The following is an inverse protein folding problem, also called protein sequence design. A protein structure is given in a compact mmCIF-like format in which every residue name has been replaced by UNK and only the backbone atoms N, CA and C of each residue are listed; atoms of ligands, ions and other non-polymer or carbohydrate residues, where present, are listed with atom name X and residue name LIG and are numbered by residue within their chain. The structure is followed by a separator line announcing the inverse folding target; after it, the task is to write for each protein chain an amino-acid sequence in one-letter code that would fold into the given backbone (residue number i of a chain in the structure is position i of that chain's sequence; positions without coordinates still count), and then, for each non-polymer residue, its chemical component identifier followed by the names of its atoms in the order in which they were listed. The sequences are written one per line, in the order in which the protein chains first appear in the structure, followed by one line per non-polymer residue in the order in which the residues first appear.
data_IF_570891615656
#
_entry.id   IF_570891615656
#
_cell.length_a   1.000
_cell.length_b   1.000
_cell.length_c   1.000
_cell.angle_alpha   90.00
_cell.angle_beta   90.00
_cell.angle_gamma   90.00
#
_symmetry.space_group_name_H-M   'P 1'
#
loop_
_entity.id
_entity.type
_entity.pdbx_description
1 polymer ?
#
# COMPACT_ATOMS: atom_id res chain seq x y z
N UNK A 1 10.20 12.01 31.20
CA UNK A 1 11.25 11.09 30.30
C UNK A 1 11.98 10.96 29.62
N UNK A 2 12.98 11.40 29.31
CA UNK A 2 13.88 11.11 28.15
C UNK A 2 13.36 9.49 27.32
N UNK A 3 13.40 9.90 26.00
CA UNK A 3 13.20 8.75 24.20
C UNK A 3 14.49 7.88 24.63
N UNK A 4 14.69 6.67 24.79
CA UNK A 4 16.10 6.09 24.61
C UNK A 4 16.47 6.38 23.26
N UNK A 5 17.33 6.59 23.04
CA UNK A 5 18.34 7.02 21.40
C UNK A 5 18.71 5.61 21.02
N UNK A 6 18.00 5.19 20.23
CA UNK A 6 18.26 4.05 19.69
C UNK A 6 20.20 4.24 18.67
N UNK A 7 20.77 3.23 19.04
CA UNK A 7 22.14 3.03 18.36
C UNK A 7 21.84 3.06 16.62
N UNK A 8 22.56 4.06 15.93
CA UNK A 8 22.14 3.86 14.63
C UNK A 8 23.43 3.15 14.26
N UNK A 9 23.49 2.26 13.11
CA UNK A 9 23.76 1.97 12.73
C UNK A 9 24.57 2.42 11.16
N UNK A 10 25.49 2.74 10.58
CA UNK A 10 26.03 2.81 9.34
C UNK A 10 25.49 3.63 8.54
N UNK A 11 26.07 5.12 8.35
CA UNK A 11 26.27 6.00 7.46
C UNK A 11 25.28 5.81 6.26
N UNK A 12 24.96 5.07 5.80
CA UNK A 12 24.51 4.94 4.06
C UNK A 12 23.10 4.47 3.99
N UNK A 13 22.70 3.59 4.96
CA UNK A 13 21.03 3.35 5.63
C UNK A 13 20.25 4.24 6.36
N UNK A 14 21.07 5.75 6.84
CA UNK A 14 20.28 6.33 7.89
C UNK A 14 20.05 7.54 6.70
N UNK A 15 20.25 7.63 5.58
CA UNK A 15 19.82 8.58 4.74
C UNK A 15 18.15 8.01 4.15
N UNK A 16 18.54 7.04 3.71
CA UNK A 16 16.81 5.99 3.49
C UNK A 16 15.83 5.94 4.26
N UNK A 17 16.41 5.85 5.29
CA UNK A 17 15.40 5.70 6.53
C UNK A 17 14.45 6.91 7.31
N UNK A 18 15.79 7.67 6.93
CA UNK A 18 15.18 9.17 7.42
C UNK A 18 14.38 10.18 6.33
N UNK A 19 14.73 9.98 4.67
CA UNK A 19 13.85 10.11 3.82
C UNK A 19 12.10 9.54 3.81
N UNK A 20 11.78 8.26 3.78
CA UNK A 20 11.09 7.95 4.69
C UNK A 20 10.32 8.21 5.88
N UNK A 21 10.80 8.45 6.73
CA UNK A 21 10.20 9.14 7.98
C UNK A 21 9.78 10.48 7.61
N UNK A 22 10.52 11.48 6.52
CA UNK A 22 10.28 12.66 6.02
C UNK A 22 8.96 12.34 5.46
N UNK A 23 9.00 11.37 4.32
CA UNK A 23 7.60 11.12 3.65
C UNK A 23 6.20 10.56 4.09
N UNK A 24 6.15 9.82 5.50
CA UNK A 24 5.15 9.65 6.34
C UNK A 24 4.81 10.75 7.22
N UNK A 25 5.61 11.61 7.70
CA UNK A 25 5.00 12.50 8.76
C UNK A 25 4.29 13.67 7.62
N UNK A 26 5.15 13.89 6.55
CA UNK A 26 4.45 14.55 5.48
C UNK A 26 2.80 14.15 5.00
N UNK A 27 2.55 13.28 4.88
CA UNK A 27 1.47 12.37 4.64
C UNK A 27 0.59 12.25 5.97
N UNK A 28 1.32 12.46 7.01
CA UNK A 28 0.33 12.51 8.17
C UNK A 28 -0.56 14.06 8.72
N UNK A 29 0.27 15.04 7.95
CA UNK A 29 -0.56 15.90 7.73
C UNK A 29 -1.35 16.35 6.97
N UNK A 30 -1.67 16.08 5.93
CA UNK A 30 -2.72 16.09 4.37
C UNK A 30 -3.79 15.33 5.79
N UNK A 31 -4.81 15.95 4.32
CA UNK A 31 -6.36 15.62 4.56
C UNK A 31 -6.01 14.28 4.06
N UNK A 32 -7.81 13.09 4.72
CA UNK A 32 -7.56 11.94 4.24
C UNK A 32 -7.85 11.50 2.74
N UNK A 33 -8.46 12.26 2.22
CA UNK A 33 -8.86 12.61 0.60
C UNK A 33 -7.86 12.96 -0.31
N UNK A 34 -6.89 13.31 0.32
CA UNK A 34 -5.02 13.82 -0.56
C UNK A 34 -4.36 12.97 -0.28
N UNK A 35 -4.89 11.49 0.68
CA UNK A 35 -3.94 10.71 0.89
C UNK A 35 -3.99 9.90 -0.70
N UNK A 36 -2.64 9.03 -1.19
CA UNK A 36 -2.76 8.24 -2.06
C UNK A 36 -2.09 7.07 -0.95
N UNK A 37 -3.01 6.16 -0.71
CA UNK A 37 -3.22 5.18 0.29
C UNK A 37 -2.15 4.43 0.07
N UNK A 38 -2.47 3.48 -1.08
CA UNK A 38 -1.93 2.91 -2.01
C UNK A 38 -0.27 2.88 -1.96
N UNK A 39 0.19 4.12 -2.61
CA UNK A 39 1.65 4.59 -2.54
C UNK A 39 2.23 4.88 -1.12
N UNK A 40 1.43 5.19 -0.15
CA UNK A 40 1.85 5.24 0.83
C UNK A 40 2.25 3.79 1.91
N UNK A 41 1.31 3.43 1.94
CA UNK A 41 1.09 1.70 2.27
C UNK A 41 2.21 0.89 1.52
N UNK A 42 2.75 1.00 0.41
CA UNK A 42 3.85 0.56 -0.25
C UNK A 42 5.43 1.11 0.72
N UNK A 43 5.20 2.57 1.15
CA UNK A 43 6.21 3.31 1.47
C UNK A 43 6.69 2.62 2.80
N UNK A 44 5.66 2.44 3.86
CA UNK A 44 5.87 1.93 5.30
C UNK A 44 6.10 0.72 4.71
N UNK A 45 6.16 -0.19 4.14
CA UNK A 45 6.86 -1.91 3.58
C UNK A 45 7.67 -1.75 3.61
N UNK A 46 8.69 -0.60 3.14
CA UNK A 46 9.98 -0.66 3.05
C UNK A 46 10.78 -0.17 4.63
N UNK A 47 10.17 0.39 5.17
CA UNK A 47 10.96 0.43 6.33
C UNK A 47 11.08 -1.09 6.80
N UNK A 48 10.23 -1.88 7.28
CA UNK A 48 10.55 -3.43 7.27
C UNK A 48 10.99 -4.42 6.81
N UNK A 49 10.85 -4.05 5.13
CA UNK A 49 11.55 -4.68 4.28
C UNK A 49 12.50 -4.35 2.96
N UNK A 50 13.54 -3.07 3.10
CA UNK A 50 14.45 -2.47 2.71
C UNK A 50 14.97 -3.16 1.00
N UNK A 51 15.37 -4.47 1.23
CA UNK A 51 15.49 -4.74 -0.05
C UNK A 51 14.72 -5.26 -0.97
N UNK A 52 13.01 -4.77 -1.00
CA UNK A 52 12.22 -5.17 -1.76
C UNK A 52 12.10 -3.57 -2.54
N UNK A 53 12.13 -4.89 -3.89
CA UNK A 53 11.70 -3.80 -5.04
C UNK A 53 10.39 -3.21 -5.13
N UNK A 54 10.10 -2.29 -5.13
CA UNK A 54 8.64 -1.39 -4.59
C UNK A 54 8.10 -1.41 -6.38
N UNK A 55 9.18 -1.15 -7.31
CA UNK A 55 8.39 -1.35 -8.89
C UNK A 55 7.23 -1.92 -9.15
N UNK A 56 7.69 -3.37 -9.17
CA UNK A 56 6.60 -4.03 -9.39
C UNK A 56 5.07 -4.14 -8.74
N UNK A 57 5.35 -3.77 -7.67
CA UNK A 57 3.92 -3.92 -6.71
C UNK A 57 3.21 -2.26 -7.45
N UNK A 58 3.87 -1.21 -7.58
CA UNK A 58 3.33 -0.11 -8.31
C UNK A 58 2.46 -0.56 -9.47
N UNK A 59 3.44 -1.40 -10.29
CA UNK A 59 2.89 -1.87 -11.34
C UNK A 59 1.95 -2.49 -11.63
N UNK A 60 1.46 -3.16 -10.65
CA UNK A 60 0.63 -4.32 -10.16
C UNK A 60 -0.92 -3.59 -9.71
N UNK A 61 -0.65 -2.43 -8.60
CA UNK A 61 -1.72 -1.39 -8.46
C UNK A 61 -1.98 -0.91 -9.74
N UNK A 62 -1.52 -0.38 -10.77
CA UNK A 62 -1.99 0.27 -11.67
C UNK A 62 -2.77 -0.86 -13.18
N UNK A 63 -2.10 -2.26 -13.11
CA UNK A 63 -2.45 -2.97 -13.63
C UNK A 63 -3.92 -3.51 -13.29
N UNK A 64 -4.26 -3.03 -11.85
CA UNK A 64 -5.39 -3.71 -11.41
C UNK A 64 -6.36 -2.69 -11.20
N UNK A 65 -6.71 -1.32 -11.29
CA UNK A 65 -7.25 -0.23 -11.74
C UNK A 65 -7.69 0.22 -13.19
N UNK A 66 -6.18 -0.21 -14.24
CA UNK A 66 -6.47 -0.16 -15.54
C UNK A 66 -7.66 -1.37 -15.35
N UNK A 67 -8.05 -2.34 -15.19
CA UNK A 67 -8.62 -3.68 -15.35
C UNK A 67 -9.63 -3.46 -14.91
N UNK A 68 -10.21 -2.82 -13.56
CA UNK A 68 -11.33 -2.34 -12.89
C UNK A 68 -11.90 -1.26 -13.45
N UNK A 69 -11.40 -0.23 -13.90
CA UNK A 69 -11.59 0.84 -14.96
C UNK A 69 -12.88 0.02 -16.20
N UNK A 70 -12.01 -0.81 -16.56
CA UNK A 70 -12.66 -1.06 -18.03
C UNK A 70 -13.92 -2.19 -17.73
N UNK A 71 -13.84 -2.66 -16.78
CA UNK A 71 -15.11 -2.92 -16.18
C UNK A 71 -15.97 -2.60 -15.76
N UNK A 72 -16.31 -1.37 -15.38
CA UNK A 72 -16.89 -0.43 -14.63
C UNK A 72 -17.47 1.23 -15.25
N UNK A 73 -16.27 1.17 -16.57
CA UNK A 73 -17.29 2.65 -16.89
C UNK A 73 -16.25 4.12 -16.18
N UNK A 74 -17.53 4.69 -16.28
CA UNK A 74 -17.17 5.91 -15.00
C UNK A 74 -17.23 5.44 -13.90
N UNK A 75 -15.95 5.39 -13.17
CA UNK A 75 -15.32 5.17 -11.87
C UNK A 75 -16.50 6.39 -10.77
N UNK A 76 -15.84 7.47 -11.11
CA UNK A 76 -16.34 8.69 -10.41
C UNK A 76 -17.89 9.43 -9.76
N UNK A 77 -18.53 8.85 -10.52
CA UNK A 77 -20.65 8.57 -10.03
C UNK A 77 -20.79 7.07 -9.59
N UNK A 78 -19.80 6.27 -9.39
CA UNK A 78 -20.14 4.98 -9.02
C UNK A 78 -20.55 4.64 -7.81
N UNK A 79 -21.35 3.68 -7.10
CA UNK A 79 -21.64 3.65 -5.61
C UNK A 79 -20.08 2.86 -5.26
N UNK A 80 -19.66 2.86 -3.77
CA UNK A 80 -18.46 2.43 -3.52
C UNK A 80 -18.49 0.75 -3.25
N UNK A 81 -20.06 0.58 -3.05
CA UNK A 81 -20.25 -0.98 -3.20
C UNK A 81 -20.31 -1.75 -4.60
N UNK A 82 -20.41 -1.57 -5.38
CA UNK A 82 -20.36 -0.98 -6.80
C UNK A 82 -18.71 -1.65 -7.43
N UNK A 83 -18.21 -0.50 -7.00
CA UNK A 83 -16.75 -0.38 -7.12
C UNK A 83 -15.82 -1.72 -6.41
N UNK A 84 -16.16 -2.07 -5.26
CA UNK A 84 -15.66 -2.75 -4.65
C UNK A 84 -16.45 -4.25 -5.06
N UNK A 85 -17.33 -4.38 -5.47
CA UNK A 85 -18.02 -5.64 -5.99
C UNK A 85 -17.13 -6.15 -7.87
N UNK A 86 -17.12 -5.11 -8.68
CA UNK A 86 -15.97 -5.10 -9.73
C UNK A 86 -14.79 -4.99 -9.42
N UNK A 87 -14.16 -4.53 -8.40
CA UNK A 87 -12.58 -5.11 -7.94
C UNK A 87 -12.69 -6.36 -7.78
N UNK A 88 -13.64 -7.00 -6.56
CA UNK A 88 -13.31 -8.09 -6.14
C UNK A 88 -12.96 -8.98 -7.41
N UNK A 89 -14.21 -9.34 -8.28
CA UNK A 89 -14.35 -9.79 -9.22
C UNK A 89 -12.75 -9.85 -10.13
N UNK A 90 -12.32 -8.72 -10.39
CA UNK A 90 -11.15 -8.54 -11.39
C UNK A 90 -10.21 -9.45 -10.61
N UNK A 91 -9.92 -9.10 -9.30
CA UNK A 91 -8.84 -9.81 -7.94
C UNK A 91 -9.27 -11.31 -8.12
N UNK A 92 -10.33 -11.58 -7.94
CA UNK A 92 -10.48 -13.34 -8.08
C UNK A 92 -10.49 -13.83 -9.07
N UNK A 93 -11.07 -13.16 -10.19
CA UNK A 93 -11.41 -13.92 -11.47
C UNK A 93 -9.94 -13.84 -12.42
N UNK A 94 -9.38 -12.72 -12.31
CA UNK A 94 -7.93 -12.43 -13.67
C UNK A 94 -6.71 -12.73 -12.86
N UNK A 95 -6.61 -12.34 -11.57
CA UNK A 95 -5.48 -12.51 -11.09
C UNK A 95 -5.59 -14.03 -9.75
N UNK A 96 -6.76 -14.72 -9.73
CA UNK A 96 -6.69 -15.61 -8.98
C UNK A 96 -6.72 -15.19 -7.44
N UNK A 97 -6.95 -14.44 -7.04
CA UNK A 97 -6.99 -13.71 -5.25
C UNK A 97 -8.21 -13.81 -4.72
N UNK A 98 -8.31 -15.33 -4.48
CA UNK A 98 -9.33 -16.13 -4.12
C UNK A 98 -9.95 -15.33 -2.18
N UNK A 99 -8.66 -14.95 -1.41
CA UNK A 99 -9.00 -14.73 -0.26
C UNK A 99 -8.45 -15.94 0.56
N UNK A 100 -8.11 -15.92 1.91
CA UNK A 100 -7.98 -17.20 2.41
C UNK A 100 -9.22 -16.74 3.91
N UNK A 101 -10.25 -17.58 4.37
CA UNK A 101 -10.95 -17.17 5.32
C UNK A 101 -10.33 -17.99 6.77
N UNK A 102 -9.24 -18.71 6.34
CA UNK A 102 -8.97 -19.42 7.88
C UNK A 102 -7.33 -18.31 8.27
N UNK A 103 -7.09 -17.53 7.07
CA UNK A 103 -5.80 -17.20 8.19
C UNK A 103 -5.82 -15.69 8.21
N UNK A 104 -7.10 -15.22 7.75
CA UNK A 104 -7.42 -13.59 6.95
C UNK A 104 -6.77 -12.74 8.60
N UNK A 105 -7.08 -13.25 9.71
CA UNK A 105 -6.36 -12.36 10.58
C UNK A 105 -4.78 -12.48 11.37
N UNK A 106 -4.09 -13.29 10.47
CA UNK A 106 -2.71 -13.55 11.04
C UNK A 106 -1.77 -12.60 10.74
N UNK A 107 -1.60 -11.77 11.51
CA UNK A 107 -0.73 -10.54 11.35
C UNK A 107 0.32 -10.34 10.31
N UNK A 108 0.65 -11.16 10.06
CA UNK A 108 1.76 -11.68 8.64
C UNK A 108 1.11 -11.03 7.01
N UNK A 109 -0.08 -11.62 6.93
CA UNK A 109 -1.28 -10.77 5.74
C UNK A 109 -1.44 -9.38 6.45
N UNK A 110 -1.32 -8.88 7.24
CA UNK A 110 -1.19 -7.53 7.29
C UNK A 110 0.08 -6.43 6.81
N UNK A 111 1.45 -7.20 6.78
CA UNK A 111 2.34 -6.45 5.91
C UNK A 111 2.21 -6.86 4.73
N UNK A 112 2.46 -6.01 3.76
CA UNK A 112 2.12 -6.12 2.17
C UNK A 112 3.72 -6.07 2.09
#
# INVERSE_FOLDING_TARGET
MPFAAFPRHDDAMTDDEGEIERKLRAAGAMRDADLDIAHLALTIATGDRPDILLAPYHAHLDELVTVAGVALGDVRATPCGVLAGALSGVMAGRFGYLGDAETYDDPRNANL
#
